data_IF_399205885503
#
_entry.id   IF_399205885503
#
_cell.length_a   1.000
_cell.length_b   1.000
_cell.length_c   1.000
_cell.angle_alpha   90.00
_cell.angle_beta   90.00
_cell.angle_gamma   90.00
#
_symmetry.space_group_name_H-M   'P 1'
#
loop_
_entity.id
_entity.type
_entity.pdbx_description
1 polymer ?
#
# COMPACT_ATOMS: atom_id res chain seq x y z
N UNK A 1 14.87 5.54 -10.43
CA UNK A 1 14.42 5.30 -8.75
C UNK A 1 13.35 6.31 -8.54
N UNK A 2 12.47 5.59 -7.98
CA UNK A 2 10.98 6.62 -7.57
C UNK A 2 11.53 7.42 -6.43
N UNK A 3 11.47 8.52 -6.14
CA UNK A 3 12.06 9.49 -5.18
C UNK A 3 11.17 9.18 -3.79
N UNK A 4 11.53 9.28 -2.62
CA UNK A 4 10.49 9.03 -1.10
C UNK A 4 9.31 10.12 -1.48
N UNK A 5 9.09 11.42 -2.01
CA UNK A 5 8.36 12.17 -2.37
C UNK A 5 7.32 11.75 -3.26
N UNK A 6 7.94 10.54 -4.87
CA UNK A 6 6.83 10.28 -5.54
C UNK A 6 6.49 8.72 -5.18
N UNK A 7 7.02 8.34 -4.13
CA UNK A 7 6.05 7.00 -3.32
C UNK A 7 5.10 7.89 -2.28
N UNK A 8 5.16 8.99 -1.94
CA UNK A 8 4.41 9.38 -0.78
C UNK A 8 3.18 9.44 -1.81
N UNK A 9 3.05 10.49 -2.69
CA UNK A 9 2.37 10.74 -3.97
C UNK A 9 1.57 9.54 -4.62
N UNK A 10 2.22 8.53 -4.81
CA UNK A 10 1.85 7.00 -5.21
C UNK A 10 0.85 6.60 -4.30
N UNK A 11 1.20 6.04 -3.10
CA UNK A 11 0.34 6.06 -2.13
C UNK A 11 -0.67 6.95 -1.80
N UNK A 12 -0.68 8.06 -2.05
CA UNK A 12 -2.01 9.07 -2.03
C UNK A 12 -3.03 8.97 -2.95
N UNK A 13 -2.71 7.88 -3.43
CA UNK A 13 -3.58 7.62 -5.31
C UNK A 13 -4.58 6.16 -4.56
N UNK A 14 -4.19 6.15 -3.67
CA UNK A 14 -4.59 4.08 -3.48
C UNK A 14 -5.93 4.73 -2.57
N UNK A 15 -6.76 3.86 -2.91
CA UNK A 15 -7.95 4.16 -1.87
C UNK A 15 -8.32 2.87 -0.96
N UNK A 16 -9.10 3.05 -0.27
CA UNK A 16 -9.29 1.87 1.52
C UNK A 16 -9.40 0.63 0.76
N UNK A 17 -9.80 0.40 -0.55
CA UNK A 17 -9.98 -1.07 -1.21
C UNK A 17 -8.59 -1.60 -1.12
N UNK A 18 -7.70 -0.78 -2.09
CA UNK A 18 -6.16 -0.62 -2.35
C UNK A 18 -5.64 -1.29 -0.88
N UNK A 19 -5.66 -0.60 0.22
CA UNK A 19 -4.62 -0.57 1.11
C UNK A 19 -5.11 -1.99 1.59
N UNK A 20 -6.35 -2.20 1.65
CA UNK A 20 -6.80 -3.64 2.69
C UNK A 20 -6.58 -4.36 1.57
N UNK A 21 -6.28 -4.72 0.44
CA UNK A 21 -5.87 -5.44 -0.58
C UNK A 21 -4.27 -5.46 -0.27
N UNK A 22 -3.41 -4.54 -0.33
CA UNK A 22 -2.21 -4.20 0.49
C UNK A 22 -1.79 -5.53 1.08
N UNK A 23 -2.69 -5.68 2.77
CA UNK A 23 -2.62 -6.21 3.50
C UNK A 23 -2.44 -7.63 3.39
N UNK A 24 -3.78 -8.11 2.67
CA UNK A 24 -4.19 -9.39 2.19
C UNK A 24 -3.37 -10.00 1.68
N UNK A 25 -2.47 -8.92 0.54
CA UNK A 25 -1.42 -9.82 -0.16
C UNK A 25 0.02 -10.11 1.09
N UNK A 26 0.13 -9.01 1.29
CA UNK A 26 1.60 -8.58 1.94
C UNK A 26 1.38 -8.71 3.63
N UNK A 27 0.64 -9.70 3.62
CA UNK A 27 0.07 -9.91 5.38
C UNK A 27 1.60 -10.57 6.10
N UNK A 28 2.07 -11.26 5.77
CA UNK A 28 3.19 -11.10 6.16
C UNK A 28 4.29 -9.99 6.32
N UNK A 29 4.33 -9.34 5.40
CA UNK A 29 5.16 -8.13 5.66
C UNK A 29 4.81 -7.06 7.42
N UNK A 30 3.36 -6.84 7.27
CA UNK A 30 2.77 -6.47 8.66
C UNK A 30 2.67 -7.46 9.50
N UNK A 31 3.18 -9.05 9.56
CA UNK A 31 3.34 -9.75 11.01
C UNK A 31 4.76 -9.54 11.26
N UNK A 32 5.87 -9.20 10.18
CA UNK A 32 6.97 -8.79 10.34
C UNK A 32 7.00 -7.41 11.06
N UNK A 33 6.46 -6.48 10.42
CA UNK A 33 6.85 -5.36 11.11
C UNK A 33 5.94 -5.47 12.98
N UNK A 34 4.76 -6.38 13.15
CA UNK A 34 4.44 -6.78 14.40
C UNK A 34 5.88 -6.81 15.50
N UNK A 35 6.20 -8.25 14.78
CA UNK A 35 7.23 -9.25 15.63
C UNK A 35 8.12 -7.97 15.69
N UNK A 36 9.05 -6.94 14.61
CA UNK A 36 9.69 -5.92 15.51
C UNK A 36 9.46 -4.97 15.66
N UNK A 37 8.02 -4.65 16.47
CA UNK A 37 7.34 -3.64 17.55
C UNK A 37 7.44 -2.15 16.79
N UNK A 38 7.55 -2.51 15.32
CA UNK A 38 7.13 -1.23 14.86
C UNK A 38 5.49 -1.05 14.78
N UNK A 39 4.57 -2.03 14.63
CA UNK A 39 3.32 -1.87 14.76
C UNK A 39 2.56 -2.82 15.99
N UNK A 40 1.55 -2.38 16.37
CA UNK A 40 1.20 -3.04 17.53
C UNK A 40 0.32 -3.74 17.41
N UNK A 41 0.48 -5.27 18.40
CA UNK A 41 -0.41 -6.24 17.85
C UNK A 41 -2.11 -6.27 17.70
N UNK A 42 -2.61 -5.58 18.62
CA UNK A 42 -4.25 -5.47 18.06
C UNK A 42 -4.15 -4.34 16.95
N UNK A 43 -3.33 -3.45 16.52
CA UNK A 43 -3.52 -3.09 15.08
C UNK A 43 -3.47 -3.47 13.88
N UNK A 44 -2.07 -5.19 14.27
CA UNK A 44 -2.18 -6.45 13.06
C UNK A 44 -3.43 -6.34 12.80
N UNK A 45 -3.85 -6.84 13.97
CA UNK A 45 -4.79 -7.93 14.13
C UNK A 45 -6.35 -7.18 13.55
N UNK A 46 -6.32 -5.92 13.46
CA UNK A 46 -7.39 -4.90 12.92
C UNK A 46 -7.18 -4.99 11.24
N UNK A 47 -6.13 -4.85 11.39
CA UNK A 47 -5.77 -4.98 9.73
C UNK A 47 -6.18 -6.34 8.93
N UNK A 48 -6.06 -6.88 9.83
CA UNK A 48 -6.45 -8.42 9.07
C UNK A 48 -7.80 -8.54 9.05
N UNK A 49 -8.55 -7.88 10.28
CA UNK A 49 -10.05 -7.76 10.01
C UNK A 49 -10.58 -6.84 8.49
N UNK A 50 -9.83 -6.51 7.74
CA UNK A 50 -10.22 -5.59 6.83
C UNK A 50 -10.18 -3.85 7.32
N UNK A 51 -9.58 -3.64 8.37
CA UNK A 51 -8.92 -2.63 8.59
C UNK A 51 -8.14 -1.55 7.33
N UNK A 52 -8.38 -0.33 6.98
CA UNK A 52 -7.44 -0.17 5.94
C UNK A 52 -6.08 0.71 6.90
N UNK A 53 -5.03 -0.08 6.10
CA UNK A 53 -3.51 0.71 7.20
C UNK A 53 -3.58 2.14 6.53
N UNK A 54 -3.00 3.23 7.42
CA UNK A 54 -2.81 4.53 6.66
C UNK A 54 -1.54 4.70 5.77
N UNK A 55 -1.45 6.33 5.34
CA UNK A 55 -0.34 6.19 4.08
C UNK A 55 1.20 6.41 4.59
N UNK A 56 1.32 6.25 5.72
CA UNK A 56 2.70 6.05 6.59
C UNK A 56 2.68 4.71 6.88
N UNK A 57 1.88 4.40 7.35
CA UNK A 57 2.10 2.87 7.60
C UNK A 57 2.10 1.92 6.31
N UNK A 58 1.66 2.03 5.22
CA UNK A 58 2.00 1.39 3.90
C UNK A 58 3.41 2.00 3.04
N UNK A 59 3.72 3.39 3.59
CA UNK A 59 5.28 3.95 3.21
C UNK A 59 6.63 2.89 4.05
N UNK A 60 6.06 2.52 5.02
CA UNK A 60 6.79 2.25 6.05
C UNK A 60 7.21 0.57 5.46
N UNK A 61 5.61 -0.28 5.15
CA UNK A 61 5.81 -1.63 4.61
C UNK A 61 6.41 -1.92 3.09
N UNK A 62 6.42 -0.28 2.61
CA UNK A 62 7.04 -0.52 1.27
C UNK A 62 9.05 -0.58 1.83
N UNK A 63 9.27 0.12 2.66
CA UNK A 63 10.64 0.05 3.09
C UNK A 63 11.22 -1.10 3.61
N UNK A 64 10.14 -1.86 4.39
CA UNK A 64 10.24 -3.08 5.00
C UNK A 64 10.61 -3.82 3.96
N UNK A 65 9.88 -4.24 2.54
CA UNK A 65 9.54 -5.02 1.74
C UNK A 65 9.55 -4.28 -0.05
N UNK A 66 10.46 -4.52 -1.02
CA UNK A 66 10.52 -4.13 -2.02
C UNK A 66 9.54 -4.58 -3.55
N UNK A 67 8.91 -5.81 -3.09
CA UNK A 67 7.94 -6.77 -3.62
C UNK A 67 6.23 -6.08 -3.37
N UNK A 68 6.74 -5.08 -1.97
CA UNK A 68 5.16 -4.45 -1.84
C UNK A 68 5.32 -3.32 -2.23
N UNK A 69 6.41 -2.50 -2.40
CA UNK A 69 6.74 -1.16 -3.10
C UNK A 69 6.36 -1.33 -4.43
N UNK A 70 6.88 -2.61 -5.05
CA UNK A 70 6.54 -2.52 -6.44
C UNK A 70 5.54 -2.98 -6.85
N UNK A 71 4.41 -3.62 -6.25
CA UNK A 71 2.96 -3.49 -6.49
C UNK A 71 2.34 -2.63 -6.57
N UNK A 72 2.38 -1.88 -5.04
CA UNK A 72 1.87 -0.65 -5.00
C UNK A 72 1.89 0.72 -6.48
N UNK A 73 3.68 0.46 -6.58
CA UNK A 73 3.88 1.21 -7.87
C UNK A 73 2.30 0.84 -9.38
N UNK A 74 2.97 -0.43 -9.43
CA UNK A 74 1.85 -1.11 -10.62
C UNK A 74 0.67 -0.91 -10.60
N UNK A 75 -0.25 -1.20 -9.57
CA UNK A 75 -1.56 -0.58 -8.76
C UNK A 75 -2.36 1.00 -9.33
N UNK A 76 -0.81 1.79 -8.76
CA UNK A 76 -1.70 3.39 -9.11
C UNK A 76 -1.24 3.52 -10.64
N UNK A 77 -0.26 2.59 -11.34
CA UNK A 77 -0.04 2.84 -12.79
C UNK A 77 -1.48 2.30 -13.18
N UNK A 78 -1.73 1.13 -12.91
CA UNK A 78 -3.19 0.31 -13.61
C UNK A 78 -4.58 1.60 -13.62
N UNK A 79 -4.34 2.47 -12.01
CA UNK A 79 -5.48 3.15 -11.84
C UNK A 79 -5.20 4.35 -13.06
N UNK A 80 -4.29 4.70 -12.97
CA UNK A 80 -3.69 5.89 -14.05
C UNK A 80 -4.24 5.90 -15.11
N UNK A 81 -4.03 4.71 -15.78
CA UNK A 81 -4.30 3.82 -17.41
C UNK A 81 -5.64 3.38 -17.47
N UNK A 82 -6.64 3.57 -16.41
CA UNK A 82 -7.86 3.50 -16.68
C UNK A 82 -8.65 4.62 -16.37
N UNK A 83 -7.83 5.50 -15.66
CA UNK A 83 -8.75 7.09 -15.60
C UNK A 83 -8.22 7.73 -17.43
N UNK A 84 -6.91 7.34 -17.21
CA UNK A 84 -6.80 8.11 -18.98
C UNK A 84 -7.46 7.24 -19.88
N UNK A 85 -8.41 6.23 -19.97
CA UNK A 85 -9.07 5.21 -20.96
C UNK A 85 -10.51 5.97 -20.76
N UNK A 86 -10.95 6.38 -20.06
CA UNK A 86 -11.93 6.79 -19.29
C UNK A 86 -11.87 8.30 -20.03
N UNK A 87 -10.98 9.25 -19.91
CA UNK A 87 -10.93 11.05 -20.30
C UNK A 87 -10.25 10.92 -21.90
N UNK A 88 -9.66 10.13 -22.28
CA UNK A 88 -8.87 9.84 -23.57
C UNK A 88 -10.36 9.61 -24.91
N UNK A 89 -10.86 8.93 -24.56
CA UNK A 89 -12.08 8.04 -25.09
C UNK A 89 -13.37 8.83 -25.58
N UNK A 90 -12.72 10.64 -24.98
CA UNK A 90 -13.78 11.79 -25.00
C UNK A 90 -13.27 12.77 -25.95
#
# INVERSE_FOLDING_TARGET
MVSKEDLQFIVSILDSSDKKEIVKQFSYVFKEMMEEKIISKPWYYKMMKGYAPSDELILKACEVNGRLKEWVIKRAVDKANRVLKIVGSG
#
